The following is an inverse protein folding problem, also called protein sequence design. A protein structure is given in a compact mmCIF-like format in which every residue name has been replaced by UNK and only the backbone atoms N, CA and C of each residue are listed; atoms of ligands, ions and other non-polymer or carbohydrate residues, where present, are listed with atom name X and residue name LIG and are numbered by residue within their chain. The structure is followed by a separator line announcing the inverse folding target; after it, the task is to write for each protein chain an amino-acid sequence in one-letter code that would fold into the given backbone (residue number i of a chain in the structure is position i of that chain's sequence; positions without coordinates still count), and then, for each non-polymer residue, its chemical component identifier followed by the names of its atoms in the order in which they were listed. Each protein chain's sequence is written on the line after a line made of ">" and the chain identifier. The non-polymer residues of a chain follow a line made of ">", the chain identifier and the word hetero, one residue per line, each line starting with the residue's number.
data_IF_604981592128
#
_entry.id   IF_604981592128
#
_cell.length_a   1.000
_cell.length_b   1.000
_cell.length_c   1.000
_cell.angle_alpha   90.00
_cell.angle_beta   90.00
_cell.angle_gamma   90.00
#
_symmetry.space_group_name_H-M   'P 1'
#
loop_
_entity.id
_entity.type
_entity.pdbx_description
1 polymer ?
#
# COMPACT_ATOMS: atom_id res chain seq x y z
N UNK A 1 -43.57 -41.18 37.50
CA UNK A 1 -43.17 -39.92 36.86
C UNK A 1 -44.79 -39.30 37.07
N UNK A 2 -44.44 -38.11 37.89
CA UNK A 2 -46.03 -37.59 38.28
C UNK A 2 -46.34 -36.33 37.21
N UNK A 3 -47.53 -36.14 36.83
CA UNK A 3 -47.84 -35.17 36.19
C UNK A 3 -47.13 -33.83 36.28
N UNK A 4 -46.98 -33.48 37.38
CA UNK A 4 -46.51 -31.99 38.12
C UNK A 4 -45.04 -31.92 37.34
N UNK A 5 -44.37 -33.27 37.28
CA UNK A 5 -42.87 -33.21 37.07
C UNK A 5 -42.56 -33.22 35.83
N UNK A 6 -43.58 -33.42 35.09
CA UNK A 6 -43.56 -33.78 33.33
C UNK A 6 -43.63 -32.84 33.24
N UNK A 7 -44.98 -31.35 33.53
CA UNK A 7 -45.04 -30.06 33.24
C UNK A 7 -43.86 -29.08 33.65
N UNK A 8 -43.23 -29.78 34.64
CA UNK A 8 -41.93 -28.66 34.80
C UNK A 8 -40.86 -28.60 34.16
N UNK A 9 -40.38 -29.81 33.42
CA UNK A 9 -39.33 -30.10 32.47
C UNK A 9 -40.04 -29.61 31.68
N UNK A 10 -40.99 -29.66 30.99
CA UNK A 10 -41.74 -29.13 29.36
C UNK A 10 -41.45 -27.54 29.71
N UNK A 11 -41.42 -26.78 31.31
CA UNK A 11 -41.84 -25.07 31.07
C UNK A 11 -40.45 -24.84 31.12
N UNK A 12 -39.75 -26.18 31.79
CA UNK A 12 -38.13 -25.48 32.04
C UNK A 12 -37.05 -25.07 30.59
N UNK A 13 -37.91 -26.68 29.56
CA UNK A 13 -37.47 -26.59 27.84
C UNK A 13 -37.95 -25.15 27.36
N UNK A 14 -39.17 -24.94 27.45
CA UNK A 14 -39.29 -23.83 26.96
C UNK A 14 -38.75 -22.34 27.25
N UNK A 15 -38.38 -22.57 28.13
CA UNK A 15 -38.04 -21.18 28.74
C UNK A 15 -36.13 -21.39 28.27
N UNK A 16 -35.57 -22.84 28.35
CA UNK A 16 -33.76 -22.79 27.84
C UNK A 16 -34.56 -22.59 26.33
N UNK A 17 -35.26 -22.86 25.10
CA UNK A 17 -35.28 -22.31 24.28
C UNK A 17 -35.26 -20.98 23.86
N UNK A 18 -36.43 -20.12 24.93
CA UNK A 18 -36.79 -18.83 24.16
C UNK A 18 -35.58 -17.86 24.66
N UNK A 19 -34.69 -18.42 25.75
CA UNK A 19 -33.11 -17.96 26.14
C UNK A 19 -32.39 -17.95 25.11
N UNK A 20 -32.03 -19.51 24.44
CA UNK A 20 -31.43 -19.24 23.51
C UNK A 20 -31.96 -18.68 21.88
N UNK A 21 -33.13 -18.33 21.64
CA UNK A 21 -33.77 -17.83 20.20
C UNK A 21 -33.39 -16.44 20.99
N UNK A 22 -33.37 -15.77 22.23
CA UNK A 22 -33.29 -14.49 22.41
C UNK A 22 -31.40 -14.43 22.38
N UNK A 23 -30.74 -15.07 22.55
CA UNK A 23 -29.31 -14.94 22.95
C UNK A 23 -28.70 -15.12 21.40
N UNK A 24 -29.77 -15.72 20.65
CA UNK A 24 -28.93 -15.76 19.38
C UNK A 24 -29.94 -15.51 18.01
N UNK A 25 -30.05 -13.93 18.38
CA UNK A 25 -31.01 -13.60 16.81
C UNK A 25 -30.81 -14.06 15.90
N UNK A 26 -31.78 -14.46 15.01
CA UNK A 26 -31.34 -14.71 13.80
C UNK A 26 -30.71 -14.02 12.56
N UNK A 27 -29.94 -14.25 12.00
CA UNK A 27 -29.42 -13.33 10.73
C UNK A 27 -29.71 -12.61 10.32
N UNK A 28 -29.78 -11.35 10.40
CA UNK A 28 -30.68 -10.41 9.48
C UNK A 28 -30.34 -10.96 8.43
N UNK A 29 -31.29 -11.41 7.58
CA UNK A 29 -31.34 -11.35 6.25
C UNK A 29 -32.39 -9.80 5.49
N UNK A 30 -31.91 -9.25 4.37
CA UNK A 30 -32.81 -8.60 3.88
C UNK A 30 -33.71 -9.14 2.77
N UNK A 31 -34.78 -8.61 3.17
CA UNK A 31 -36.10 -8.78 2.20
C UNK A 31 -35.68 -7.36 0.75
N UNK A 32 -35.19 -8.14 -0.10
CA UNK A 32 -34.73 -7.45 -1.24
C UNK A 32 -36.26 -6.97 -2.07
N UNK A 33 -36.53 -5.36 -2.36
CA UNK A 33 -37.23 -5.24 -3.25
C UNK A 33 -37.32 -6.28 -4.85
N UNK A 34 -37.91 -6.30 -5.73
CA UNK A 34 -37.61 -6.63 -6.68
C UNK A 34 -36.79 -5.99 -8.18
N UNK A 35 -36.80 -4.69 -7.79
CA UNK A 35 -35.23 -3.81 -8.46
C UNK A 35 -34.07 -4.58 -7.78
N UNK A 36 -34.59 -4.00 -6.29
CA UNK A 36 -32.81 -4.92 -5.82
C UNK A 36 -32.14 -5.88 -6.01
N UNK A 37 -33.22 -7.41 -6.36
CA UNK A 37 -33.28 -8.50 -6.85
C UNK A 37 -32.16 -8.47 -8.34
N UNK A 38 -33.15 -7.86 -9.25
CA UNK A 38 -33.06 -7.54 -10.12
C UNK A 38 -31.09 -7.20 -10.42
N UNK A 39 -31.06 -5.96 -9.54
CA UNK A 39 -29.68 -5.30 -9.37
C UNK A 39 -28.68 -6.38 -8.95
N UNK A 40 -28.64 -7.06 -7.96
CA UNK A 40 -27.78 -7.79 -7.49
C UNK A 40 -27.77 -8.95 -8.20
N UNK A 41 -28.36 -9.40 -8.95
CA UNK A 41 -28.51 -10.95 -9.53
C UNK A 41 -27.82 -10.26 -10.70
N UNK A 42 -28.27 -9.12 -11.79
CA UNK A 42 -27.13 -8.80 -12.56
C UNK A 42 -25.93 -8.29 -12.32
N UNK A 43 -25.40 -8.06 -10.87
CA UNK A 43 -24.25 -7.49 -11.10
C UNK A 43 -22.90 -9.24 -10.09
N UNK A 44 -24.23 -10.21 -10.07
CA UNK A 44 -23.57 -11.20 -9.32
C UNK A 44 -23.52 -12.06 -10.87
N UNK A 45 -24.05 -11.70 -11.96
CA UNK A 45 -24.20 -13.21 -12.69
C UNK A 45 -22.60 -13.14 -13.82
N UNK A 46 -22.01 -11.66 -13.57
CA UNK A 46 -20.34 -12.19 -13.80
C UNK A 46 -19.22 -11.56 -13.28
N UNK A 47 -19.01 -13.04 -12.37
CA UNK A 47 -18.39 -12.70 -11.68
C UNK A 47 -17.11 -13.16 -11.75
N UNK A 48 -15.43 -12.48 -11.73
CA UNK A 48 -14.30 -12.29 -11.80
C UNK A 48 -13.22 -12.61 -10.23
N UNK A 49 -12.34 -13.74 -10.79
CA UNK A 49 -11.83 -13.83 -9.39
C UNK A 49 -10.51 -12.74 -9.38
N UNK A 50 -10.55 -11.82 -8.16
CA UNK A 50 -9.34 -10.91 -8.54
C UNK A 50 -8.74 -11.21 -7.16
N UNK A 51 -7.56 -10.94 -7.42
CA UNK A 51 -6.07 -10.93 -6.45
C UNK A 51 -6.34 -9.59 -5.44
N UNK A 52 -6.19 -9.97 -4.16
CA UNK A 52 -6.28 -8.68 -3.53
C UNK A 52 -5.36 -9.15 -2.10
N UNK A 53 -4.28 -8.21 -1.52
CA UNK A 53 -3.53 -8.84 -0.32
C UNK A 53 -3.17 -10.08 -0.76
N UNK A 54 -3.49 -11.34 0.07
CA UNK A 54 -2.75 -12.32 -0.19
C UNK A 54 -4.34 -13.39 -0.27
N UNK A 55 -5.43 -12.54 -0.94
CA UNK A 55 -6.37 -13.86 -1.06
C UNK A 55 -7.24 -13.28 -2.64
N UNK A 56 -7.19 -14.01 -2.94
CA UNK A 56 -8.48 -14.71 -4.09
C UNK A 56 -9.87 -14.57 -3.56
N UNK A 57 -10.39 -13.45 -4.60
CA UNK A 57 -11.97 -12.59 -4.20
C UNK A 57 -12.20 -13.09 -5.71
N UNK A 58 -13.60 -13.36 -5.12
CA UNK A 58 -14.33 -12.87 -6.65
C UNK A 58 -15.44 -11.72 -6.41
N UNK A 59 -15.11 -10.89 -7.57
CA UNK A 59 -15.88 -9.64 -7.58
C UNK A 59 -16.37 -9.68 -9.04
N UNK A 60 -17.96 -8.70 -9.33
CA UNK A 60 -18.51 -8.54 -10.07
C UNK A 60 -17.15 -7.75 -11.50
N UNK A 61 -17.48 -8.57 -12.78
CA UNK A 61 -16.50 -7.83 -13.62
C UNK A 61 -16.23 -6.38 -14.06
N UNK A 62 -17.35 -5.76 -13.89
CA UNK A 62 -17.46 -4.21 -13.77
C UNK A 62 -17.23 -3.73 -12.62
N UNK A 63 -16.08 -4.41 -11.79
CA UNK A 63 -15.66 -3.72 -10.27
C UNK A 63 -14.24 -2.97 -10.72
N UNK A 64 -14.40 -1.58 -10.76
CA UNK A 64 -13.13 -1.06 -10.79
C UNK A 64 -12.54 0.04 -9.69
N UNK A 65 -10.90 -0.72 -9.50
CA UNK A 65 -10.42 -0.09 -7.85
C UNK A 65 -9.73 1.06 -8.39
N UNK A 66 -10.73 1.99 -7.38
CA UNK A 66 -10.17 3.46 -7.27
C UNK A 66 -9.23 4.43 -6.83
N UNK A 67 -8.47 2.79 -5.79
CA UNK A 67 -7.48 3.30 -4.99
C UNK A 67 -6.09 2.84 -5.95
N UNK A 68 -4.91 3.74 -6.10
CA UNK A 68 -3.62 3.52 -6.85
C UNK A 68 -3.01 3.87 -6.03
N UNK A 69 -3.28 3.08 -5.10
CA UNK A 69 -1.76 3.26 -3.83
C UNK A 69 -2.27 2.46 -2.61
N UNK A 70 -1.45 1.60 -2.26
CA UNK A 70 -1.04 0.32 -0.98
C UNK A 70 -0.17 1.02 -0.08
N UNK A 71 -0.28 0.27 0.92
CA UNK A 71 0.86 0.97 2.50
C UNK A 71 1.49 -0.53 1.93
N UNK A 72 2.57 -0.67 2.18
CA UNK A 72 3.61 -1.89 2.19
C UNK A 72 4.61 -1.21 3.19
N UNK A 73 4.53 -1.74 4.86
CA UNK A 73 4.86 -1.18 5.93
C UNK A 73 4.73 0.06 6.39
N UNK A 74 5.61 0.59 6.52
CA UNK A 74 5.57 2.36 6.84
C UNK A 74 5.46 3.15 5.22
N UNK A 75 5.89 2.53 3.94
CA UNK A 75 5.95 3.34 2.98
C UNK A 75 4.74 3.05 1.96
N UNK A 76 4.78 4.17 1.55
CA UNK A 76 3.62 4.39 0.16
C UNK A 76 3.84 3.66 -0.75
N UNK A 77 3.23 3.00 -1.92
CA UNK A 77 3.34 2.48 -3.03
C UNK A 77 2.04 2.84 -3.88
N UNK A 78 2.81 3.46 -4.51
CA UNK A 78 1.59 4.38 -5.70
C UNK A 78 1.92 3.78 -7.52
N UNK A 79 0.88 3.16 -7.95
CA UNK A 79 0.84 2.48 -8.58
C UNK A 79 0.07 2.97 -10.35
N UNK A 80 0.55 3.26 -11.00
CA UNK A 80 -0.36 3.40 -12.16
C UNK A 80 -0.05 3.21 -13.55
N UNK A 81 -0.63 2.77 -14.31
CA UNK A 81 -0.79 2.08 -15.82
C UNK A 81 -0.23 3.45 -16.38
N UNK A 82 0.80 3.27 -16.77
CA UNK A 82 1.59 4.52 -17.85
C UNK A 82 2.46 3.55 -19.22
N UNK A 83 2.42 4.36 -20.04
CA UNK A 83 2.95 4.51 -21.37
C UNK A 83 4.75 4.37 -21.37
N UNK A 84 5.41 3.73 -21.65
CA UNK A 84 7.16 3.37 -21.19
C UNK A 84 7.50 5.06 -21.55
N UNK A 85 7.39 5.69 -22.74
CA UNK A 85 7.45 6.78 -23.41
C UNK A 85 7.55 7.98 -22.23
N UNK A 86 6.23 7.72 -21.93
CA UNK A 86 5.35 8.84 -20.87
C UNK A 86 6.52 8.15 -19.60
N UNK A 87 6.46 7.15 -19.20
CA UNK A 87 7.50 7.24 -17.90
C UNK A 87 8.63 7.70 -18.08
N UNK A 88 9.51 7.41 -19.04
CA UNK A 88 10.93 8.08 -19.40
C UNK A 88 10.63 9.94 -19.37
N UNK A 89 9.72 9.98 -19.63
CA UNK A 89 9.60 11.92 -20.00
C UNK A 89 9.28 12.08 -18.32
N UNK A 90 8.20 11.56 -17.89
CA UNK A 90 7.58 11.73 -15.86
C UNK A 90 9.23 11.65 -15.67
N UNK A 91 10.01 10.74 -15.48
CA UNK A 91 11.52 10.51 -14.88
C UNK A 91 12.34 11.95 -15.07
N UNK A 92 12.65 12.21 -16.24
CA UNK A 92 13.19 13.28 -16.62
C UNK A 92 13.02 15.06 -15.94
N UNK A 93 11.71 15.11 -16.30
CA UNK A 93 10.78 16.96 -15.53
C UNK A 93 10.90 16.22 -14.10
N UNK A 94 10.73 15.04 -13.47
CA UNK A 94 10.80 14.59 -11.94
C UNK A 94 12.12 15.35 -11.80
N UNK A 95 12.88 15.02 -12.50
CA UNK A 95 14.67 15.55 -12.04
C UNK A 95 15.34 16.83 -12.03
N UNK A 96 14.74 17.23 -13.07
CA UNK A 96 14.96 18.88 -13.69
C UNK A 96 13.87 19.49 -12.44
N UNK A 97 12.91 19.24 -12.12
CA UNK A 97 11.80 19.81 -10.89
C UNK A 97 12.88 19.64 -9.47
N UNK A 98 13.21 18.40 -9.35
CA UNK A 98 14.09 18.18 -7.95
C UNK A 98 15.45 19.21 -8.36
N UNK A 99 16.19 19.22 -9.35
CA UNK A 99 17.24 20.19 -9.19
C UNK A 99 16.97 21.62 -9.52
N UNK A 100 15.82 21.76 -9.67
CA UNK A 100 15.58 23.49 -9.45
C UNK A 100 14.96 23.87 -8.39
N UNK A 101 14.57 23.08 -7.64
CA UNK A 101 13.67 23.46 -6.24
C UNK A 101 14.81 24.39 -5.32
N UNK A 102 13.86 25.30 -4.84
CA UNK A 102 14.48 26.25 -3.65
C UNK A 102 14.06 25.31 -2.67
N UNK A 103 15.28 25.69 -1.12
CA UNK A 103 14.85 25.09 0.53
C UNK A 103 14.73 26.96 0.29
N UNK A 104 14.34 26.31 1.71
CA UNK A 104 13.83 27.75 2.56
C UNK A 104 15.29 28.33 3.12
N UNK A 105 16.09 27.52 3.78
CA UNK A 105 17.30 27.85 4.26
C UNK A 105 18.67 27.43 3.06
N UNK A 106 19.10 28.39 2.60
CA UNK A 106 20.44 28.33 1.56
C UNK A 106 21.11 27.56 1.85
N UNK A 107 21.86 27.12 3.65
CA UNK A 107 23.05 26.36 3.83
C UNK A 107 22.24 24.48 3.66
N UNK A 108 20.87 24.26 3.67
CA UNK A 108 20.33 23.18 2.90
C UNK A 108 20.19 22.72 1.64
N UNK A 109 20.96 23.77 0.91
CA UNK A 109 20.64 23.14 -0.39
C UNK A 109 22.19 22.24 -0.90
N UNK A 110 21.95 22.01 -2.23
CA UNK A 110 20.89 21.80 -3.43
C UNK A 110 19.58 20.36 -2.23
N UNK A 111 18.27 20.58 -3.08
CA UNK A 111 16.91 19.81 -2.55
C UNK A 111 17.43 18.46 -2.75
N UNK A 112 17.64 18.16 -4.28
CA UNK A 112 18.22 17.22 -5.09
C UNK A 112 19.77 16.55 -4.29
N UNK A 113 19.85 15.19 -3.75
CA UNK A 113 20.77 15.18 -2.93
C UNK A 113 21.63 13.95 -3.63
N UNK A 114 21.02 12.92 -4.09
CA UNK A 114 21.94 11.98 -5.18
C UNK A 114 20.66 11.65 -6.10
N UNK A 115 21.19 10.73 -6.43
CA UNK A 115 20.61 9.79 -7.59
C UNK A 115 21.36 8.61 -7.28
N UNK A 116 20.50 7.31 -7.51
CA UNK A 116 20.99 5.97 -7.50
C UNK A 116 20.08 5.18 -8.43
N UNK A 117 21.39 4.34 -9.44
CA UNK A 117 20.63 3.13 -10.24
C UNK A 117 19.68 2.23 -9.76
N UNK A 118 18.89 1.48 -10.21
CA UNK A 118 17.93 0.36 -9.81
C UNK A 118 19.02 -0.57 -10.29
N UNK A 119 19.06 -2.29 -9.46
CA UNK A 119 19.75 -3.05 -10.03
C UNK A 119 19.53 -3.36 -11.59
N UNK A 120 20.87 -4.10 -12.12
CA UNK A 120 20.49 -4.69 -13.41
C UNK A 120 19.46 -5.67 -13.73
N UNK A 121 19.08 -5.05 -15.00
CA UNK A 121 17.70 -5.39 -15.70
C UNK A 121 16.62 -4.76 -15.16
N UNK A 122 16.44 -3.41 -13.79
CA UNK A 122 15.56 -3.04 -13.89
C UNK A 122 15.24 -1.46 -14.14
N UNK A 123 13.96 -1.32 -15.34
CA UNK A 123 13.87 0.00 -15.50
C UNK A 123 13.82 1.32 -14.60
N UNK A 124 13.87 2.25 -14.24
CA UNK A 124 13.98 3.36 -13.09
C UNK A 124 15.01 3.81 -12.05
N UNK A 125 14.70 4.68 -11.54
CA UNK A 125 15.65 5.74 -11.11
C UNK A 125 15.28 5.58 -9.28
N UNK A 126 16.17 6.34 -8.59
CA UNK A 126 15.93 6.46 -7.01
C UNK A 126 16.50 7.92 -7.20
N UNK A 127 15.62 9.01 -6.61
CA UNK A 127 16.21 10.26 -5.89
C UNK A 127 16.58 10.27 -4.42
N UNK A 128 17.18 10.86 -4.20
CA UNK A 128 17.76 11.13 -2.45
C UNK A 128 17.51 12.83 -2.64
N UNK A 129 16.33 13.05 -2.21
CA UNK A 129 16.10 14.29 -2.22
C UNK A 129 15.73 14.75 -0.50
N UNK A 130 15.28 15.94 0.11
CA UNK A 130 15.04 16.38 1.13
C UNK A 130 13.43 16.05 1.42
N UNK A 131 13.49 15.93 2.26
CA UNK A 131 11.52 15.30 2.24
C UNK A 131 10.89 16.66 1.80
N UNK A 132 10.84 17.91 2.58
CA UNK A 132 10.10 19.28 2.26
C UNK A 132 11.25 20.06 1.95
N UNK A 133 10.99 21.64 1.37
CA UNK A 133 12.24 22.85 1.11
C UNK A 133 12.05 23.44 2.83
N UNK A 134 11.14 23.09 3.67
CA UNK A 134 11.27 23.93 5.19
C UNK A 134 11.94 23.39 6.28
N UNK A 135 12.51 21.98 5.86
CA UNK A 135 12.95 21.38 7.12
C UNK A 135 14.14 21.08 6.97
N UNK A 136 14.92 21.11 7.92
CA UNK A 136 16.68 20.91 7.63
C UNK A 136 17.03 19.84 6.50
N UNK A 137 18.18 19.93 5.84
CA UNK A 137 18.29 18.72 5.40
C UNK A 137 18.71 17.38 5.82
N UNK A 138 19.07 17.08 6.79
CA UNK A 138 19.02 15.99 8.00
C UNK A 138 17.86 14.97 7.40
N UNK A 139 16.70 15.43 7.33
CA UNK A 139 15.38 14.69 7.03
C UNK A 139 15.20 14.26 5.34
N UNK A 140 15.55 13.12 5.01
CA UNK A 140 15.78 12.51 3.94
C UNK A 140 14.55 11.94 3.10
N UNK A 141 14.05 11.58 2.09
CA UNK A 141 13.26 11.02 1.44
C UNK A 141 14.29 10.13 0.33
N UNK A 142 14.10 9.12 0.30
CA UNK A 142 14.09 7.90 -0.81
C UNK A 142 12.96 7.70 -2.16
N UNK A 143 12.72 8.63 -3.17
CA UNK A 143 11.89 8.48 -4.19
C UNK A 143 12.20 7.31 -5.25
N UNK A 144 12.08 6.63 -5.25
CA UNK A 144 12.06 5.67 -6.44
C UNK A 144 10.76 5.51 -7.06
N UNK A 145 11.06 5.49 -8.21
CA UNK A 145 10.48 5.04 -9.59
C UNK A 145 10.29 3.90 -10.11
N UNK A 146 10.01 2.89 -10.73
CA UNK A 146 10.11 1.79 -11.17
C UNK A 146 9.06 1.52 -12.20
N UNK A 147 9.71 1.35 -13.60
CA UNK A 147 8.78 0.95 -14.57
C UNK A 147 8.78 -1.06 -14.65
N UNK A 148 7.88 -1.21 -14.80
CA UNK A 148 7.65 -3.28 -14.97
C UNK A 148 5.73 -3.26 -15.59
N UNK A 149 6.38 -4.18 -16.53
CA UNK A 149 5.11 -4.63 -17.16
C UNK A 149 3.78 -3.62 -17.73
N UNK A 150 3.96 -2.52 -18.14
CA UNK A 150 2.65 -1.42 -18.62
C UNK A 150 2.80 -0.59 -17.00
N UNK A 151 3.16 -0.43 -16.18
CA UNK A 151 2.73 -0.14 -14.78
C UNK A 151 3.97 0.61 -14.35
N UNK A 152 3.75 2.09 -13.96
CA UNK A 152 4.83 3.11 -13.14
C UNK A 152 4.14 2.75 -11.80
N UNK A 153 5.32 2.61 -11.09
CA UNK A 153 5.29 2.73 -9.68
C UNK A 153 6.30 3.31 -8.77
N UNK A 154 5.71 4.22 -7.45
CA UNK A 154 6.59 5.19 -7.24
C UNK A 154 6.31 4.84 -6.01
N UNK A 155 8.03 4.70 -4.87
CA UNK A 155 7.76 4.33 -3.75
C UNK A 155 8.77 5.24 -2.77
N UNK A 156 8.19 6.22 -1.91
CA UNK A 156 8.86 7.03 -0.84
C UNK A 156 8.83 6.34 0.30
N UNK A 157 10.12 6.24 0.60
CA UNK A 157 11.07 5.40 2.17
C UNK A 157 11.69 6.92 2.61
N UNK A 158 11.42 7.32 3.90
CA UNK A 158 11.82 8.35 4.80
C UNK A 158 13.15 7.81 5.30
N UNK A 159 14.40 8.67 4.88
CA UNK A 159 15.83 8.08 5.71
C UNK A 159 15.92 9.59 6.57
N UNK A 160 17.43 9.90 7.07
CA UNK A 160 18.25 10.33 7.66
C UNK A 160 19.52 10.73 6.79
N UNK A 161 19.97 11.65 7.13
CA UNK A 161 21.09 12.17 6.84
C UNK A 161 21.87 13.04 7.60
N UNK A 162 22.49 12.87 8.78
CA UNK A 162 22.82 14.00 9.43
C UNK A 162 24.64 13.99 9.46
N UNK A 163 25.16 13.39 8.64
CA UNK A 163 26.31 13.00 8.48
C UNK A 163 27.83 14.24 8.44
N UNK A 164 26.75 15.51 7.72
CA UNK A 164 27.36 16.67 7.49
C UNK A 164 28.41 17.36 8.60
N UNK A 165 29.14 17.96 8.41
CA UNK A 165 29.68 18.78 9.34
C UNK A 165 29.19 19.42 10.41
N UNK A 166 28.49 20.61 9.30
CA UNK A 166 27.23 21.14 10.55
C UNK A 166 26.45 20.77 12.12
N UNK A 167 26.33 19.49 11.98
CA UNK A 167 25.65 19.12 12.68
C UNK A 167 26.72 17.88 13.86
N UNK A 168 27.89 18.28 13.77
CA UNK A 168 28.65 17.60 14.57
C UNK A 168 28.83 18.18 16.32
N UNK A 169 28.06 19.12 16.39
CA UNK A 169 27.37 19.69 17.91
C UNK A 169 26.42 18.69 18.13
N UNK A 170 25.18 18.89 17.06
CA UNK A 170 24.07 18.25 17.48
C UNK A 170 23.96 17.03 17.35
N UNK A 171 24.83 16.21 16.79
CA UNK A 171 25.00 14.86 17.18
C UNK A 171 25.73 14.14 18.20
N UNK A 172 26.33 15.15 18.84
CA UNK A 172 27.09 14.96 20.50
C UNK A 172 25.49 15.03 21.56
N UNK A 173 24.16 15.69 21.35
CA UNK A 173 23.00 16.00 21.89
C UNK A 173 22.01 15.14 21.76
N UNK A 174 22.32 14.87 20.36
CA UNK A 174 21.03 14.45 19.46
C UNK A 174 21.53 13.14 18.66
N UNK A 175 22.08 12.28 18.66
CA UNK A 175 23.06 10.88 17.92
C UNK A 175 21.57 10.37 17.11
N UNK A 176 20.11 10.35 17.83
CA UNK A 176 19.54 9.49 17.10
C UNK A 176 18.57 10.23 15.92
N UNK A 177 18.50 11.81 16.34
CA UNK A 177 18.52 12.52 15.26
C UNK A 177 18.94 12.37 13.72
N UNK A 178 20.44 13.08 14.45
CA UNK A 178 21.18 13.70 13.21
C UNK A 178 22.44 11.97 12.89
N UNK A 179 21.32 10.91 13.05
CA UNK A 179 22.17 9.81 12.12
C UNK A 179 22.33 9.76 10.87
N UNK A 180 23.15 8.53 10.28
CA UNK A 180 22.83 8.68 8.54
C UNK A 180 22.02 7.42 8.73
N UNK A 181 20.80 7.37 7.90
CA UNK A 181 19.84 5.80 7.68
C UNK A 181 20.01 5.45 6.20
N UNK A 182 20.24 6.63 5.08
CA UNK A 182 20.28 6.59 4.25
C UNK A 182 20.79 5.03 3.43
N UNK A 183 22.31 4.40 3.88
CA UNK A 183 22.56 3.31 3.33
C UNK A 183 22.01 2.29 3.38
N UNK A 184 21.14 2.13 4.61
CA UNK A 184 20.67 1.13 5.22
C UNK A 184 19.45 0.92 4.76
N UNK A 185 18.57 1.99 4.33
CA UNK A 185 17.58 2.34 3.84
C UNK A 185 17.39 2.44 2.19
N UNK A 186 18.03 2.31 1.69
CA UNK A 186 18.58 2.16 0.11
C UNK A 186 18.31 1.31 -0.31
N UNK A 187 19.01 -0.25 0.29
CA UNK A 187 19.44 -1.34 0.88
C UNK A 187 17.96 -2.09 0.27
N UNK A 188 17.02 -1.44 1.89
CA UNK A 188 15.92 -2.12 2.41
C UNK A 188 15.25 -1.34 0.77
N UNK A 189 14.95 -0.35 0.57
CA UNK A 189 14.12 0.01 -0.82
C UNK A 189 14.26 -0.78 -2.34
N UNK A 190 15.80 -0.64 -2.24
CA UNK A 190 16.21 -1.98 -3.56
C UNK A 190 15.65 -3.26 -3.52
N UNK A 191 15.56 -4.21 -2.57
CA UNK A 191 15.33 -5.01 -1.77
C UNK A 191 13.60 -4.93 -2.18
N UNK A 192 12.61 -4.09 -1.61
CA UNK A 192 11.44 -3.86 -2.00
C UNK A 192 11.07 -4.11 -3.40
N UNK A 193 11.62 -2.88 -4.64
CA UNK A 193 11.77 -2.88 -5.66
C UNK A 193 12.20 -4.45 -6.36
N UNK A 194 12.66 -4.97 -6.23
CA UNK A 194 13.57 -6.45 -6.85
C UNK A 194 11.89 -7.18 -6.96
N UNK A 195 11.01 -7.54 -5.84
CA UNK A 195 9.78 -8.26 -5.41
C UNK A 195 8.76 -7.34 -6.01
N UNK A 196 8.90 -6.52 -6.42
CA UNK A 196 7.36 -5.48 -7.30
C UNK A 196 7.32 -6.05 -8.77
N UNK A 197 6.37 -6.37 -8.96
CA UNK A 197 6.24 -6.41 -10.58
C UNK A 197 4.72 -6.03 -11.00
N UNK A 198 4.95 -5.08 -12.21
CA UNK A 198 3.45 -4.58 -12.59
C UNK A 198 2.58 -5.64 -13.15
N UNK A 199 1.27 -5.49 -13.15
CA UNK A 199 0.46 -6.56 -13.61
C UNK A 199 -0.79 -6.63 -14.02
N UNK A 200 -1.42 -7.15 -14.85
CA UNK A 200 -3.09 -6.56 -14.85
C UNK A 200 -3.67 -6.97 -13.56
N UNK A 201 -4.95 -6.24 -13.18
CA UNK A 201 -5.89 -6.62 -12.58
C UNK A 201 -6.61 -7.40 -12.40
N UNK A 202 -7.06 -8.44 -13.44
CA UNK A 202 -7.23 -9.81 -13.36
C UNK A 202 -6.28 -10.80 -13.51
N UNK A 203 -5.10 -10.41 -13.29
CA UNK A 203 -3.73 -11.63 -13.35
C UNK A 203 -3.55 -12.37 -12.02
N UNK A 204 -3.96 -13.17 -12.49
CA UNK A 204 -3.33 -13.94 -10.61
C UNK A 204 -2.00 -14.65 -10.65
N UNK A 205 -0.91 -13.79 -9.82
CA UNK A 205 -0.09 -14.27 -9.27
C UNK A 205 0.03 -16.11 -9.11
N UNK A 206 1.10 -16.74 -9.24
CA UNK A 206 1.32 -18.20 -9.11
C UNK A 206 2.16 -18.03 -8.15
N UNK A 207 3.07 -17.35 -7.52
CA UNK A 207 4.01 -17.41 -6.67
C UNK A 207 3.67 -16.66 -5.34
N UNK A 208 3.91 -17.03 -4.09
CA UNK A 208 3.35 -16.16 -2.74
C UNK A 208 3.93 -14.71 -2.80
N UNK A 209 2.97 -14.61 -2.65
CA UNK A 209 3.56 -13.01 -1.72
C UNK A 209 2.12 -12.01 -1.76
N UNK A 210 1.82 -10.56 -1.79
CA UNK A 210 0.66 -9.39 -1.64
C UNK A 210 0.39 -9.15 -3.14
N UNK A 211 -0.85 -8.78 -3.69
CA UNK A 211 -1.44 -8.27 -4.66
C UNK A 211 -2.30 -6.87 -4.04
N UNK A 212 -1.17 -6.35 -5.07
CA UNK A 212 -1.48 -4.27 -4.85
C UNK A 212 -2.19 -4.12 -5.91
N UNK A 213 -2.61 -2.60 -5.82
CA UNK A 213 -3.30 -1.98 -7.34
C UNK A 213 -2.19 -2.21 -8.46
N UNK A 214 -2.68 -2.77 -9.60
CA UNK A 214 -1.47 -2.73 -11.16
C UNK A 214 -0.27 -3.86 -10.38
N UNK A 215 -0.01 -4.39 -9.36
CA UNK A 215 1.33 -4.56 -9.16
C UNK A 215 0.67 -6.22 -8.11
N UNK A 216 2.62 -6.80 -7.57
CA UNK A 216 2.81 -7.61 -6.99
C UNK A 216 3.51 -7.59 -6.49
N UNK A 217 3.37 -8.10 -5.29
CA UNK A 217 5.08 -8.38 -4.44
C UNK A 217 5.27 -9.44 -3.96
N UNK A 218 6.36 -10.44 -4.62
CA UNK A 218 6.64 -11.31 -3.83
C UNK A 218 7.42 -11.71 -2.62
N UNK A 219 7.09 -12.69 -1.72
CA UNK A 219 7.90 -12.58 -0.51
C UNK A 219 9.01 -12.56 -0.46
#
# INVERSE_FOLDING_TARGET
>A
MNKRNILLILLAGVAIYALWRWYLPDPYHPVLTEKEKKVTTEMLANMQTRCIGRYLIDLPANYNNTVEAARVNDNRVETRLLYPPAFEQRIQLREDALRQMKTSYPIDMPYLKNIYRLPQGMQGIIFERMEDQSVPDVVRVLEAHLYSNGVAIKVEMKAKDGSAARYDKDRQTEPTVYTNTVPAKLAELKDLLSRIQGRKETEIPTTVGNCIPHAFIAD
#
